data_IF_661558741338
#
_entry.id   IF_661558741338
#
_cell.length_a   1.000
_cell.length_b   1.000
_cell.length_c   1.000
_cell.angle_alpha   90.00
_cell.angle_beta   90.00
_cell.angle_gamma   90.00
#
_symmetry.space_group_name_H-M   'P 1'
#
loop_
_entity.id
_entity.type
_entity.pdbx_description
1 polymer ?
#
# COMPACT_ATOMS: atom_id res chain seq x y z
N UNK A 1 51.35 -21.13 -17.98
CA UNK A 1 51.21 -19.14 -17.79
C UNK A 1 49.77 -18.80 -17.17
N UNK A 2 49.93 -18.03 -16.49
CA UNK A 2 48.74 -17.10 -16.36
C UNK A 2 49.17 -15.87 -17.26
N UNK A 3 47.77 -15.18 -17.62
CA UNK A 3 47.73 -14.16 -16.87
C UNK A 3 45.67 -13.59 -16.58
N UNK A 4 45.22 -13.59 -15.13
CA UNK A 4 45.37 -12.46 -14.45
C UNK A 4 45.20 -11.11 -15.10
N UNK A 5 44.01 -10.41 -15.13
CA UNK A 5 43.42 -8.71 -14.85
C UNK A 5 42.02 -9.20 -14.66
N UNK A 6 41.58 -8.40 -13.26
CA UNK A 6 40.35 -7.15 -13.72
C UNK A 6 39.64 -6.78 -13.80
N UNK A 7 38.58 -6.59 -13.62
CA UNK A 7 38.16 -5.25 -13.99
C UNK A 7 36.93 -5.18 -12.40
N UNK A 8 37.82 -3.71 -12.09
CA UNK A 8 37.39 -3.06 -10.72
C UNK A 8 35.64 -2.21 -11.44
N UNK A 9 34.93 -2.39 -10.48
CA UNK A 9 33.88 -1.30 -10.37
C UNK A 9 33.65 -0.53 -9.01
N UNK A 10 34.13 0.01 -8.80
CA UNK A 10 33.45 1.58 -7.75
C UNK A 10 32.62 0.81 -6.76
N UNK A 11 33.10 0.83 -5.57
CA UNK A 11 32.50 1.41 -4.22
C UNK A 11 31.43 2.89 -4.73
N UNK A 12 30.43 2.42 -3.39
CA UNK A 12 29.97 3.31 -2.90
C UNK A 12 29.34 3.28 -1.20
N UNK A 13 30.76 3.69 -0.32
CA UNK A 13 30.39 3.06 0.72
C UNK A 13 29.72 4.41 1.84
N UNK A 14 28.62 3.92 1.40
CA UNK A 14 27.56 4.97 2.92
C UNK A 14 27.30 5.04 4.06
N UNK A 15 28.33 5.74 4.44
CA UNK A 15 29.41 6.23 5.93
C UNK A 15 27.48 7.55 6.68
N UNK A 16 26.62 5.79 7.40
CA UNK A 16 26.27 6.49 8.18
C UNK A 16 26.30 7.32 9.35
N UNK A 17 26.68 8.42 9.24
CA UNK A 17 27.14 8.75 10.75
C UNK A 17 26.37 8.38 12.28
N UNK A 18 27.03 7.83 12.62
CA UNK A 18 26.62 7.44 14.56
C UNK A 18 27.43 8.61 15.16
N UNK A 19 26.06 9.46 15.61
CA UNK A 19 26.51 10.88 16.45
C UNK A 19 26.36 10.01 17.56
N UNK A 20 27.78 9.52 18.48
CA UNK A 20 27.77 9.39 19.74
C UNK A 20 28.17 10.60 20.39
N UNK A 21 26.63 11.47 20.97
CA UNK A 21 26.90 12.25 21.94
C UNK A 21 27.53 11.97 23.11
N UNK A 22 29.14 11.97 23.76
CA UNK A 22 29.26 11.37 24.63
C UNK A 22 29.44 12.55 25.97
N UNK A 23 28.73 11.77 27.02
CA UNK A 23 28.63 12.21 28.27
C UNK A 23 29.97 12.41 29.20
N UNK A 24 30.03 14.14 29.19
CA UNK A 24 31.35 14.38 29.78
C UNK A 24 30.79 15.85 30.85
N UNK A 25 30.55 16.02 32.28
CA UNK A 25 30.83 17.01 33.35
C UNK A 25 30.37 16.23 34.17
N UNK A 26 31.76 15.91 34.77
CA UNK A 26 32.19 17.29 35.82
C UNK A 26 31.07 17.32 37.32
N UNK A 27 32.56 17.00 38.36
CA UNK A 27 32.08 16.15 39.71
C UNK A 27 32.17 18.37 40.54
N UNK A 28 31.28 18.43 41.27
CA UNK A 28 31.68 19.58 42.38
C UNK A 28 30.29 19.91 42.81
N UNK A 29 30.86 19.43 43.98
CA UNK A 29 29.19 19.32 45.14
C UNK A 29 27.96 20.49 45.71
N UNK A 30 27.00 20.06 46.14
CA UNK A 30 25.81 20.58 47.22
C UNK A 30 25.57 22.04 46.63
N UNK A 31 24.29 22.20 46.07
CA UNK A 31 23.21 22.81 46.85
C UNK A 31 21.93 21.94 46.60
N UNK A 32 21.33 21.63 47.96
CA UNK A 32 19.61 20.87 47.84
C UNK A 32 18.81 21.38 47.82
N UNK A 33 17.74 21.34 46.64
CA UNK A 33 16.55 21.63 46.59
C UNK A 33 15.54 20.64 45.59
N UNK A 34 15.27 20.37 46.56
CA UNK A 34 13.67 19.01 46.30
C UNK A 34 12.95 19.76 45.02
N UNK A 35 12.84 19.57 43.75
CA UNK A 35 11.47 19.13 43.04
C UNK A 35 11.61 18.20 41.87
N UNK A 36 11.91 16.72 42.42
CA UNK A 36 11.95 15.99 41.64
C UNK A 36 11.09 15.94 40.13
N UNK A 37 11.14 16.63 38.87
CA UNK A 37 10.31 16.19 37.76
C UNK A 37 10.78 15.28 36.87
N UNK A 38 10.44 14.45 37.14
CA UNK A 38 10.74 12.86 36.47
C UNK A 38 9.95 13.65 35.20
N UNK A 39 11.47 14.23 34.31
CA UNK A 39 11.09 13.96 32.63
C UNK A 39 11.38 12.64 32.32
N UNK A 40 10.23 12.19 32.62
CA UNK A 40 9.91 10.75 31.47
C UNK A 40 10.95 10.93 30.29
N UNK A 41 11.89 10.22 29.76
CA UNK A 41 12.60 10.38 28.64
C UNK A 41 11.70 9.55 27.71
N UNK A 42 10.50 10.44 26.78
CA UNK A 42 9.73 10.51 26.20
C UNK A 42 10.58 9.89 24.78
N UNK A 43 10.42 9.11 24.80
CA UNK A 43 11.09 8.57 23.02
C UNK A 43 10.01 8.20 22.14
N UNK A 44 9.95 8.81 20.49
CA UNK A 44 9.76 9.08 19.28
C UNK A 44 9.92 8.48 18.51
N UNK A 45 9.34 7.08 17.71
CA UNK A 45 10.00 6.93 16.61
C UNK A 45 8.65 6.84 15.43
N UNK A 46 8.89 7.88 14.35
CA UNK A 46 8.23 7.86 13.12
C UNK A 46 8.83 7.67 12.05
N UNK A 47 7.65 7.00 10.78
CA UNK A 47 8.05 6.74 9.57
C UNK A 47 7.30 7.38 8.74
N UNK A 48 7.83 7.64 7.08
CA UNK A 48 6.98 7.24 6.40
C UNK A 48 6.69 6.46 5.51
N UNK A 49 5.21 5.88 5.46
CA UNK A 49 4.99 5.10 4.55
C UNK A 49 5.39 5.19 3.37
N UNK A 50 5.32 4.03 1.95
CA UNK A 50 5.46 4.78 0.76
C UNK A 50 3.82 4.87 0.32
N UNK A 51 2.55 4.59 0.97
CA UNK A 51 1.74 5.18 0.83
C UNK A 51 1.54 6.19 1.17
N UNK A 52 2.17 7.28 1.61
CA UNK A 52 2.54 8.74 1.72
C UNK A 52 1.75 8.69 3.11
N UNK A 53 1.21 7.78 3.61
CA UNK A 53 0.62 7.71 5.28
C UNK A 53 2.25 8.02 6.48
N UNK A 54 1.99 8.42 7.49
CA UNK A 54 2.69 8.47 8.07
C UNK A 54 2.76 7.71 9.50
N UNK A 55 3.16 6.68 9.89
CA UNK A 55 3.14 6.07 11.48
C UNK A 55 3.94 6.72 12.49
N UNK A 56 3.92 6.93 13.88
CA UNK A 56 4.66 7.30 15.24
C UNK A 56 4.13 6.22 16.10
N UNK A 57 4.99 6.34 16.89
CA UNK A 57 4.65 5.65 18.18
C UNK A 57 5.43 6.89 19.24
N UNK A 58 4.80 6.72 20.41
CA UNK A 58 5.61 7.35 21.74
C UNK A 58 5.52 6.37 22.85
N UNK A 59 6.57 6.18 23.49
CA UNK A 59 6.73 5.50 24.60
C UNK A 59 7.47 6.29 25.72
N UNK A 60 6.69 6.24 26.89
CA UNK A 60 7.73 6.70 28.15
C UNK A 60 9.10 5.94 28.14
N UNK A 61 9.63 5.23 27.69
CA UNK A 61 11.28 4.46 28.30
C UNK A 61 12.04 4.68 26.90
N UNK A 62 13.53 4.58 27.07
CA UNK A 62 14.03 4.89 26.14
C UNK A 62 14.64 3.99 24.95
N UNK A 63 13.12 3.40 24.53
CA UNK A 63 13.93 1.97 23.50
C UNK A 63 12.45 2.69 21.99
N UNK A 64 12.80 3.24 21.09
CA UNK A 64 11.84 3.05 19.94
C UNK A 64 12.72 3.29 18.72
N UNK A 65 11.92 2.13 17.79
CA UNK A 65 12.69 1.78 16.44
C UNK A 65 12.08 1.72 15.28
N UNK A 66 12.33 2.57 14.19
CA UNK A 66 11.95 2.87 13.22
C UNK A 66 12.23 2.20 12.49
N UNK A 67 11.99 0.83 11.61
CA UNK A 67 12.51 -0.32 10.51
C UNK A 67 12.26 -1.23 9.93
N UNK A 68 12.68 -2.02 9.35
CA UNK A 68 12.22 -2.43 7.95
C UNK A 68 12.23 -4.26 8.82
N UNK A 69 11.39 -5.18 8.20
CA UNK A 69 11.93 -6.49 8.20
C UNK A 69 11.04 -7.03 7.05
N UNK A 70 10.90 -8.30 6.92
CA UNK A 70 10.12 -9.21 5.22
C UNK A 70 8.84 -8.76 5.51
N UNK A 71 8.00 -8.52 6.79
CA UNK A 71 6.81 -7.73 6.48
C UNK A 71 6.59 -6.42 6.10
N UNK A 72 7.50 -5.75 5.93
CA UNK A 72 7.43 -4.06 5.51
C UNK A 72 8.01 -3.46 6.90
N UNK A 73 8.47 -1.87 6.53
CA UNK A 73 8.39 -0.70 7.46
C UNK A 73 7.63 -0.85 8.77
N UNK A 74 8.28 -0.97 9.80
CA UNK A 74 7.27 0.11 10.87
C UNK A 74 8.01 0.48 12.24
N UNK A 75 7.24 0.98 13.13
CA UNK A 75 8.01 1.97 14.29
C UNK A 75 7.28 0.92 15.40
N UNK A 76 7.99 0.67 16.44
CA UNK A 76 8.02 -0.24 17.80
C UNK A 76 8.84 1.07 18.91
N UNK A 77 7.77 1.02 20.10
CA UNK A 77 7.94 1.43 21.22
C UNK A 77 8.03 0.94 22.45
N UNK A 78 9.06 1.14 23.68
CA UNK A 78 9.16 0.12 24.69
C UNK A 78 8.96 -1.28 24.33
N UNK A 79 9.65 -1.95 23.43
CA UNK A 79 9.19 -3.58 22.70
C UNK A 79 7.54 -3.63 22.68
N UNK A 80 7.09 -2.69 22.53
CA UNK A 80 5.83 -3.03 22.29
C UNK A 80 4.92 -3.68 20.87
N UNK A 81 3.96 -3.52 20.68
CA UNK A 81 3.75 -4.20 19.33
C UNK A 81 4.09 -3.27 18.34
N UNK A 82 4.36 -3.74 17.31
CA UNK A 82 5.19 -2.77 15.97
C UNK A 82 3.69 -2.40 15.31
N UNK A 83 3.67 -1.37 14.97
CA UNK A 83 2.80 -0.85 13.98
C UNK A 83 3.55 -0.98 12.74
N UNK A 84 2.67 -1.81 11.69
CA UNK A 84 3.56 -1.62 10.20
C UNK A 84 2.93 -0.57 9.24
N UNK A 85 3.91 -0.24 8.09
CA UNK A 85 3.06 0.54 7.20
C UNK A 85 2.19 0.11 6.20
N UNK A 86 1.02 0.76 6.48
CA UNK A 86 0.29 0.42 5.18
C UNK A 86 0.43 -0.29 3.72
N UNK A 87 0.27 -1.18 2.81
CA UNK A 87 0.68 -1.40 1.68
C UNK A 87 0.77 0.00 0.82
N UNK A 88 1.84 0.33 0.11
CA UNK A 88 1.89 0.96 -1.18
C UNK A 88 0.38 1.55 -1.52
N UNK A 89 0.00 2.89 -1.89
CA UNK A 89 -1.51 3.30 -2.93
C UNK A 89 -0.63 3.26 -4.19
N UNK A 90 -1.08 1.64 -4.87
CA UNK A 90 -0.97 1.78 -6.12
C UNK A 90 -2.02 2.19 -7.22
N UNK A 91 -3.62 2.26 -6.78
CA UNK A 91 -4.70 2.65 -7.32
C UNK A 91 -4.61 4.01 -7.59
N UNK A 92 -4.23 4.30 -8.74
CA UNK A 92 -4.88 6.03 -9.80
C UNK A 92 -6.31 6.00 -9.54
N UNK A 93 -7.11 7.11 -9.50
CA UNK A 93 -8.67 7.35 -9.19
C UNK A 93 -9.25 7.08 -10.58
N UNK A 94 -8.18 6.92 -11.57
CA UNK A 94 -8.28 6.65 -12.94
C UNK A 94 -10.04 5.68 -13.18
N UNK A 95 -11.19 6.43 -13.50
CA UNK A 95 -12.29 5.50 -14.10
C UNK A 95 -12.19 4.67 -15.49
N UNK A 96 -12.08 3.81 -15.23
CA UNK A 96 -11.85 2.95 -16.91
C UNK A 96 -13.16 2.51 -17.28
N UNK A 97 -12.93 1.85 -17.91
CA UNK A 97 -14.39 1.51 -19.12
C UNK A 97 -13.80 0.21 -19.95
N UNK A 98 -14.47 -0.92 -20.09
CA UNK A 98 -14.49 -2.22 -20.46
C UNK A 98 -15.71 -2.40 -21.24
N UNK A 99 -15.75 -3.31 -22.29
CA UNK A 99 -16.54 -3.72 -22.78
C UNK A 99 -16.76 -5.16 -22.77
N UNK A 100 -18.16 -5.86 -22.00
CA UNK A 100 -18.62 -7.08 -22.17
C UNK A 100 -19.41 -7.65 -23.15
N UNK A 101 -19.25 -8.12 -24.08
CA UNK A 101 -20.02 -8.79 -24.76
C UNK A 101 -20.48 -10.14 -24.21
N UNK A 102 -21.77 -11.14 -24.61
CA UNK A 102 -22.22 -12.60 -24.78
C UNK A 102 -23.19 -12.97 -25.12
N UNK A 103 -23.64 -13.81 -25.47
CA UNK A 103 -24.54 -14.76 -25.78
C UNK A 103 -25.37 -15.58 -24.65
N UNK A 104 -26.56 -15.44 -24.74
CA UNK A 104 -27.63 -16.06 -24.18
C UNK A 104 -28.73 -16.84 -24.88
N UNK A 105 -29.80 -17.78 -24.49
CA UNK A 105 -31.17 -17.88 -24.76
C UNK A 105 -32.25 -16.66 -24.85
N UNK A 106 -31.59 -15.88 -24.18
CA UNK A 106 -32.73 -14.80 -24.00
C UNK A 106 -32.00 -13.72 -23.80
N UNK A 107 -32.37 -12.22 -23.69
CA UNK A 107 -31.48 -11.22 -23.76
C UNK A 107 -31.34 -10.93 -21.89
N UNK A 108 -31.75 -11.31 -21.31
CA UNK A 108 -31.92 -11.52 -19.72
C UNK A 108 -30.22 -12.13 -19.06
N UNK A 109 -30.44 -13.43 -20.04
CA UNK A 109 -29.45 -14.27 -20.21
C UNK A 109 -27.72 -13.97 -20.39
N UNK A 110 -27.93 -13.18 -21.93
CA UNK A 110 -27.33 -12.57 -22.44
C UNK A 110 -26.65 -11.50 -21.91
N UNK A 111 -26.99 -10.68 -21.42
CA UNK A 111 -26.65 -9.54 -20.58
C UNK A 111 -25.91 -10.19 -19.03
N UNK A 112 -26.52 -11.45 -18.60
CA UNK A 112 -25.91 -11.74 -17.33
C UNK A 112 -24.16 -12.65 -17.22
N UNK A 113 -24.52 -13.06 -18.76
CA UNK A 113 -22.92 -13.43 -19.52
C UNK A 113 -22.34 -12.51 -19.61
N UNK A 114 -23.13 -11.52 -20.21
CA UNK A 114 -21.84 -10.00 -21.08
C UNK A 114 -21.17 -9.40 -19.52
N UNK A 115 -21.74 -9.53 -19.10
CA UNK A 115 -21.40 -8.75 -17.15
C UNK A 115 -20.04 -9.80 -16.97
N UNK A 116 -20.44 -11.11 -16.25
CA UNK A 116 -19.33 -12.20 -16.01
C UNK A 116 -18.41 -11.81 -16.80
N UNK A 117 -18.54 -11.71 -18.31
CA UNK A 117 -17.24 -11.52 -19.42
C UNK A 117 -16.56 -10.08 -18.95
N UNK A 118 -17.34 -9.13 -18.79
CA UNK A 118 -16.71 -7.72 -18.38
C UNK A 118 -16.17 -7.53 -17.07
N UNK A 119 -16.25 -8.41 -16.41
CA UNK A 119 -15.88 -8.46 -15.18
C UNK A 119 -13.98 -9.27 -14.77
N UNK A 120 -14.16 -10.20 -15.51
CA UNK A 120 -12.91 -10.74 -16.30
C UNK A 120 -12.09 -9.80 -16.60
N UNK A 121 -11.61 -8.54 -17.13
CA UNK A 121 -11.02 -7.82 -17.39
C UNK A 121 -10.77 -6.70 -16.41
N UNK A 122 -12.08 -6.51 -15.47
CA UNK A 122 -11.30 -5.44 -14.36
C UNK A 122 -10.47 -5.95 -13.27
N UNK A 123 -9.46 -5.45 -13.54
CA UNK A 123 -7.85 -5.52 -12.95
C UNK A 123 -7.78 -4.35 -11.59
N UNK A 124 -8.42 -4.20 -10.77
CA UNK A 124 -8.25 -3.63 -9.91
C UNK A 124 -7.24 -4.33 -8.38
N UNK A 125 -6.17 -3.60 -8.52
CA UNK A 125 -5.44 -3.98 -6.97
C UNK A 125 -5.80 -4.47 -5.87
N UNK A 126 -6.33 -5.53 -5.25
CA UNK A 126 -6.66 -5.49 -4.33
C UNK A 126 -7.98 -6.16 -4.33
N UNK A 127 -9.05 -6.29 -5.60
CA UNK A 127 -10.03 -6.63 -6.02
C UNK A 127 -11.24 -5.38 -5.48
N UNK A 128 -10.94 -4.38 -4.97
CA UNK A 128 -12.22 -3.94 -4.22
C UNK A 128 -12.30 -2.85 -5.38
N UNK A 129 -13.23 -2.77 -5.64
CA UNK A 129 -13.68 -1.51 -7.03
C UNK A 129 -14.99 -1.08 -6.86
N UNK A 130 -15.32 0.13 -7.20
CA UNK A 130 -16.30 0.52 -7.24
C UNK A 130 -16.67 0.08 -8.56
N UNK A 131 -17.70 -0.65 -9.09
CA UNK A 131 -18.13 -0.88 -10.46
C UNK A 131 -19.65 -0.61 -10.60
N UNK A 132 -20.02 -0.05 -11.89
CA UNK A 132 -21.37 -0.21 -12.66
C UNK A 132 -21.09 -0.35 -14.06
N UNK A 133 -22.34 -1.29 -14.11
CA UNK A 133 -22.93 -1.19 -15.25
C UNK A 133 -23.61 -1.17 -16.40
N UNK A 134 -23.81 -0.37 -17.21
CA UNK A 134 -24.18 -0.15 -18.27
C UNK A 134 -25.11 -0.43 -19.37
N UNK A 135 -26.30 -1.37 -19.54
CA UNK A 135 -27.20 -1.94 -20.92
C UNK A 135 -26.79 -1.09 -22.01
N UNK A 136 -25.84 -2.25 -22.98
CA UNK A 136 -25.83 -1.22 -24.56
C UNK A 136 -27.32 -2.29 -24.73
N UNK A 137 -26.57 -2.79 -26.07
CA UNK A 137 -27.54 -3.64 -27.07
C UNK A 137 -27.93 -4.63 -26.71
N UNK A 138 -29.10 -5.02 -27.09
CA UNK A 138 -28.96 -6.58 -27.14
C UNK A 138 -30.10 -7.03 -28.06
N UNK A 139 -29.38 -8.10 -29.10
CA UNK A 139 -29.25 -8.45 -30.78
C UNK A 139 -29.80 -9.72 -30.90
N UNK A 140 -31.24 -10.22 -31.73
CA UNK A 140 -31.58 -11.55 -32.11
C UNK A 140 -30.20 -12.11 -32.69
N UNK A 141 -29.35 -13.52 -32.76
CA UNK A 141 -28.24 -13.34 -33.68
C UNK A 141 -28.72 -13.79 -35.03
N UNK A 142 -29.90 -14.56 -34.79
CA UNK A 142 -30.60 -14.72 -36.43
C UNK A 142 -32.32 -13.96 -36.36
N UNK A 143 -32.79 -13.81 -37.74
CA UNK A 143 -34.08 -13.96 -37.79
C UNK A 143 -34.83 -14.86 -37.08
N UNK A 144 -34.31 -15.53 -36.67
CA UNK A 144 -35.07 -16.59 -35.87
C UNK A 144 -34.84 -16.11 -34.46
N UNK A 145 -35.76 -15.96 -33.40
CA UNK A 145 -35.26 -15.52 -32.16
C UNK A 145 -35.50 -17.00 -31.19
N UNK A 146 -35.17 -17.66 -31.75
CA UNK A 146 -34.84 -19.11 -30.85
C UNK A 146 -33.31 -19.69 -30.93
N UNK A 147 -32.83 -18.50 -31.56
CA UNK A 147 -31.39 -19.18 -31.93
C UNK A 147 -30.22 -18.34 -30.73
N UNK A 148 -31.18 -17.72 -30.21
CA UNK A 148 -30.75 -16.86 -28.82
C UNK A 148 -30.22 -15.39 -29.58
N UNK A 149 -29.75 -14.53 -28.46
CA UNK A 149 -29.46 -12.95 -28.51
C UNK A 149 -27.89 -13.46 -28.22
N UNK A 150 -27.38 -12.18 -28.66
CA UNK A 150 -25.93 -11.30 -28.21
C UNK A 150 -26.20 -9.95 -27.62
N UNK A 151 -25.98 -9.83 -26.61
CA UNK A 151 -25.80 -9.09 -25.89
C UNK A 151 -24.76 -7.82 -25.37
N UNK A 152 -24.38 -6.30 -24.92
CA UNK A 152 -23.35 -6.09 -24.82
C UNK A 152 -23.68 -5.04 -23.52
N UNK A 153 -22.35 -5.18 -22.69
CA UNK A 153 -22.74 -4.13 -21.54
C UNK A 153 -21.08 -3.32 -21.42
N UNK A 154 -21.44 -2.11 -20.92
CA UNK A 154 -20.38 -1.07 -20.31
C UNK A 154 -20.07 -1.66 -19.27
N UNK A 155 -18.81 -1.92 -18.53
CA UNK A 155 -18.50 -1.78 -17.22
C UNK A 155 -17.39 -0.62 -16.95
N UNK A 156 -18.06 0.28 -16.25
CA UNK A 156 -17.37 1.25 -16.09
C UNK A 156 -17.16 1.14 -14.04
N UNK A 157 -15.88 0.86 -14.21
CA UNK A 157 -15.27 0.60 -12.81
C UNK A 157 -13.78 1.80 -12.05
N UNK A 158 -13.74 1.85 -10.89
CA UNK A 158 -12.82 2.58 -10.48
C UNK A 158 -12.34 1.89 -9.41
N UNK A 159 -11.01 1.69 -9.41
CA UNK A 159 -10.23 1.05 -8.30
C UNK A 159 -10.17 1.81 -6.90
N UNK A 160 -10.72 1.21 -6.25
CA UNK A 160 -10.62 1.89 -4.63
C UNK A 160 -8.99 1.56 -4.29
N UNK A 161 -8.54 2.86 -3.60
CA UNK A 161 -7.33 2.69 -2.94
C UNK A 161 -7.36 1.66 -1.63
N UNK A 162 -6.45 0.88 -1.07
CA UNK A 162 -6.05 -0.07 -0.10
C UNK A 162 -6.35 1.14 1.35
N UNK A 163 -7.04 0.68 2.39
CA UNK A 163 -7.45 1.38 3.65
C UNK A 163 -6.12 1.93 4.22
N UNK A 164 -5.80 3.17 4.64
CA UNK A 164 -4.47 4.09 5.07
C UNK A 164 -3.81 4.83 3.41
N UNK A 165 -4.84 4.57 2.40
CA UNK A 165 -4.51 5.81 1.77
C UNK A 165 -4.41 7.31 1.59
N UNK A 166 -3.88 8.48 1.75
CA UNK A 166 -4.56 9.81 1.72
C UNK A 166 -3.78 10.70 0.47
N UNK A 167 -4.87 11.23 0.08
CA UNK A 167 -4.04 12.25 -0.79
C UNK A 167 -3.25 13.19 -0.67
#
# INVERSE_FOLDING_TARGET
MTPLLRFLSRSVLFIAAVALSACQGAETEEALSDTGTVSQALCTATQNCPSGAQISCNGTGTVCIADQDGSGLYVQCDGGARIYCPPACTCSPTVKTESGSAWGATCGEAYTNARANAEQYSDCPGRTCSKSFTLQGCTPVSSRKTDGFNADVLLTYQCKEPVGCYP
#
